data_IF_285092986429
#
_entry.id   IF_285092986429
#
_cell.length_a   1.000
_cell.length_b   1.000
_cell.length_c   1.000
_cell.angle_alpha   90.00
_cell.angle_beta   90.00
_cell.angle_gamma   90.00
#
_symmetry.space_group_name_H-M   'P 1'
#
loop_
_entity.id
_entity.type
_entity.pdbx_description
1 polymer ?
#
# COMPACT_ATOMS: atom_id res chain seq x y z
N UNK A 1 28.27 48.69 -3.85
CA UNK A 1 27.77 47.47 -4.07
C UNK A 1 25.98 47.88 -3.43
N UNK A 2 25.14 47.92 -4.20
CA UNK A 2 23.37 47.32 -2.88
C UNK A 2 22.98 46.11 -2.95
N UNK A 3 22.69 46.23 -1.55
CA UNK A 3 22.25 44.72 -0.66
C UNK A 3 21.25 44.15 -1.77
N UNK A 4 21.01 43.74 -2.54
CA UNK A 4 19.77 43.15 -2.80
C UNK A 4 19.27 41.78 -2.12
N UNK A 5 18.43 42.66 -1.73
CA UNK A 5 17.60 41.73 -0.63
C UNK A 5 17.28 40.31 -1.16
N UNK A 6 17.08 39.31 -0.61
CA UNK A 6 16.89 37.28 -0.51
C UNK A 6 15.94 37.24 -1.21
N UNK A 7 14.39 38.24 -0.92
CA UNK A 7 13.09 38.16 -1.43
C UNK A 7 13.53 38.43 -3.31
N UNK A 8 14.38 39.03 -3.49
CA UNK A 8 15.04 39.69 -4.94
C UNK A 8 15.09 38.72 -5.41
N UNK A 9 16.61 38.57 -4.66
CA UNK A 9 17.09 37.27 -5.02
C UNK A 9 16.84 36.14 -5.56
N UNK A 10 15.58 35.57 -4.78
CA UNK A 10 15.25 33.97 -5.04
C UNK A 10 13.38 34.30 -6.34
N UNK A 11 13.37 35.54 -6.78
CA UNK A 11 11.98 36.03 -7.34
C UNK A 11 13.15 36.04 -8.92
N UNK A 12 14.58 36.27 -8.57
CA UNK A 12 14.56 36.10 -10.15
C UNK A 12 15.66 34.72 -10.35
N UNK A 13 15.51 34.13 -9.35
CA UNK A 13 15.52 32.78 -10.01
C UNK A 13 14.73 31.80 -10.16
N UNK A 14 13.33 32.75 -9.82
CA UNK A 14 11.76 31.73 -10.13
C UNK A 14 11.94 31.33 -9.25
N UNK A 15 12.60 31.21 -7.86
CA UNK A 15 11.88 30.56 -6.88
C UNK A 15 11.04 31.23 -6.04
N UNK A 16 10.34 30.81 -5.41
CA UNK A 16 8.98 31.03 -4.60
C UNK A 16 9.17 30.69 -3.36
N UNK A 17 9.96 31.45 -2.05
CA UNK A 17 10.19 31.24 -0.63
C UNK A 17 8.76 30.46 -0.11
N UNK A 18 8.81 29.23 0.54
CA UNK A 18 7.31 28.70 1.53
C UNK A 18 7.27 30.19 2.82
N UNK A 19 7.98 30.77 3.03
CA UNK A 19 8.04 31.65 4.49
C UNK A 19 8.37 33.06 3.76
N UNK A 20 7.60 33.83 4.06
CA UNK A 20 8.55 35.43 4.04
C UNK A 20 9.60 36.13 4.94
N UNK A 21 9.63 35.21 5.89
CA UNK A 21 10.02 35.96 7.10
C UNK A 21 11.84 35.42 7.02
N UNK A 22 11.74 33.96 6.96
CA UNK A 22 13.18 33.11 7.15
C UNK A 22 12.51 31.78 6.52
N UNK A 23 12.88 31.84 4.81
CA UNK A 23 13.01 30.78 3.83
C UNK A 23 14.10 29.83 4.26
N UNK A 24 13.12 28.91 4.79
CA UNK A 24 13.89 27.54 4.83
C UNK A 24 13.79 26.33 3.65
N UNK A 25 12.59 26.82 3.09
CA UNK A 25 12.08 26.15 1.86
C UNK A 25 11.50 26.87 0.52
N UNK A 26 12.03 26.54 -0.59
CA UNK A 26 11.20 27.35 -1.53
C UNK A 26 10.65 26.19 -2.64
N UNK A 27 9.76 26.71 -4.02
CA UNK A 27 9.06 25.96 -4.88
C UNK A 27 9.84 26.81 -5.88
N UNK A 28 10.29 26.39 -6.95
CA UNK A 28 10.46 27.20 -8.27
C UNK A 28 8.97 27.20 -8.74
N UNK A 29 8.98 28.12 -9.81
CA UNK A 29 7.52 28.77 -10.30
C UNK A 29 6.93 27.68 -11.43
N UNK A 30 8.03 26.83 -11.81
CA UNK A 30 7.49 25.77 -12.52
C UNK A 30 6.90 24.60 -11.74
N UNK A 31 7.03 24.45 -10.85
CA UNK A 31 6.05 23.35 -9.90
C UNK A 31 5.13 24.14 -9.49
N UNK A 32 4.67 26.05 -9.09
CA UNK A 32 4.11 26.49 -8.86
C UNK A 32 3.02 26.58 -9.97
N UNK A 33 3.45 26.77 -11.47
CA UNK A 33 2.22 26.61 -12.51
C UNK A 33 1.74 25.28 -12.74
N UNK A 34 2.66 24.00 -12.53
CA UNK A 34 1.89 22.54 -12.32
C UNK A 34 1.10 23.00 -11.45
N UNK A 35 1.11 22.86 -10.27
CA UNK A 35 0.43 23.12 -9.08
C UNK A 35 -0.91 23.81 -9.71
N UNK A 36 -1.03 24.86 -10.31
CA UNK A 36 -1.74 25.62 -11.17
C UNK A 36 -2.84 24.68 -12.46
N UNK A 37 -2.44 24.40 -13.29
CA UNK A 37 -2.74 23.65 -13.71
C UNK A 37 -3.41 22.56 -13.30
N UNK A 38 -2.62 21.53 -12.21
CA UNK A 38 -3.36 20.29 -11.79
C UNK A 38 -4.62 21.12 -10.64
N UNK A 39 -4.64 22.06 -10.07
CA UNK A 39 -6.06 22.27 -9.69
C UNK A 39 -7.41 22.66 -10.57
N UNK A 40 -7.09 23.24 -11.56
CA UNK A 40 -7.54 23.32 -12.80
C UNK A 40 -8.54 22.57 -13.27
N UNK A 41 -7.54 20.95 -13.33
CA UNK A 41 -7.82 19.92 -13.84
C UNK A 41 -8.58 19.03 -12.98
N UNK A 42 -9.84 18.62 -13.35
CA UNK A 42 -10.69 18.02 -11.49
C UNK A 42 -10.54 16.68 -11.98
N UNK A 43 -9.55 15.90 -13.25
CA UNK A 43 -9.38 14.68 -13.00
C UNK A 43 -8.01 14.48 -13.63
N UNK A 44 -6.82 14.90 -12.44
CA UNK A 44 -5.21 14.54 -13.09
C UNK A 44 -5.49 13.32 -12.47
N UNK A 45 -5.26 12.48 -13.63
CA UNK A 45 -4.96 10.53 -13.23
C UNK A 45 -3.51 10.20 -11.93
N UNK A 46 -3.51 9.16 -11.41
CA UNK A 46 -1.88 8.99 -11.13
C UNK A 46 -1.02 9.06 -12.19
N UNK A 47 -1.97 8.29 -13.50
CA UNK A 47 -0.99 7.75 -14.94
C UNK A 47 -0.04 9.71 -15.26
N UNK A 48 -0.77 10.25 -15.17
CA UNK A 48 -0.45 11.48 -15.84
C UNK A 48 0.28 12.36 -14.59
N UNK A 49 0.61 12.29 -13.49
CA UNK A 49 1.67 12.74 -12.10
C UNK A 49 2.67 11.79 -11.97
N UNK A 50 2.42 10.44 -12.25
CA UNK A 50 3.47 9.74 -11.64
C UNK A 50 4.80 9.45 -11.35
N UNK A 51 4.92 9.56 -12.57
CA UNK A 51 6.47 9.81 -13.15
C UNK A 51 6.46 11.62 -13.80
N UNK A 52 6.05 12.64 -12.89
CA UNK A 52 6.16 14.03 -13.58
C UNK A 52 7.89 14.48 -12.38
N UNK A 53 8.56 13.73 -12.20
CA UNK A 53 9.70 14.18 -11.24
C UNK A 53 10.73 13.16 -12.46
N UNK A 54 10.62 12.12 -13.54
CA UNK A 54 11.35 11.17 -14.09
C UNK A 54 11.83 11.91 -15.26
N UNK A 55 12.60 12.35 -15.58
CA UNK A 55 12.95 12.63 -16.79
C UNK A 55 13.92 11.62 -17.86
N UNK A 56 13.79 10.43 -17.71
CA UNK A 56 14.50 9.58 -18.52
C UNK A 56 13.58 8.70 -18.96
N UNK A 57 12.77 7.97 -18.42
CA UNK A 57 11.15 7.30 -18.73
C UNK A 57 10.06 8.07 -19.09
N UNK A 58 9.70 7.43 -20.18
CA UNK A 58 8.63 7.83 -20.45
C UNK A 58 7.00 7.60 -19.79
N UNK A 59 5.95 7.88 -19.73
CA UNK A 59 4.64 7.34 -19.30
C UNK A 59 3.98 6.07 -20.04
N UNK A 60 4.34 5.61 -20.97
CA UNK A 60 4.01 4.28 -21.32
C UNK A 60 5.27 3.31 -21.20
N UNK A 61 5.89 3.72 -20.75
CA UNK A 61 7.03 2.43 -19.94
C UNK A 61 7.06 1.95 -18.44
N UNK A 62 5.80 2.82 -17.89
CA UNK A 62 5.51 2.03 -16.24
C UNK A 62 5.23 1.16 -16.58
N UNK A 63 5.80 0.06 -15.79
CA UNK A 63 5.65 -0.74 -15.39
C UNK A 63 4.48 -1.16 -14.54
N UNK A 64 3.90 -2.24 -14.16
CA UNK A 64 2.62 -2.55 -13.66
C UNK A 64 3.04 -2.46 -12.23
N UNK A 65 2.15 -1.98 -11.04
CA UNK A 65 2.52 -1.38 -9.64
C UNK A 65 3.77 -0.50 -9.44
N UNK A 66 4.09 -0.19 -10.30
CA UNK A 66 5.45 0.88 -10.14
C UNK A 66 4.95 2.09 -9.66
N UNK A 67 3.82 2.74 -9.71
CA UNK A 67 3.35 3.78 -9.47
C UNK A 67 2.97 3.76 -7.95
N UNK A 68 3.07 2.69 -7.14
CA UNK A 68 2.66 2.29 -5.76
C UNK A 68 3.90 3.08 -5.20
N UNK A 69 3.66 3.59 -3.97
CA UNK A 69 4.31 3.89 -2.86
C UNK A 69 4.40 2.81 -1.94
N UNK A 70 5.66 2.56 -2.03
CA UNK A 70 6.40 1.37 -1.49
C UNK A 70 6.78 1.62 0.27
N UNK A 71 6.81 0.80 0.71
CA UNK A 71 7.39 0.48 2.27
C UNK A 71 8.44 0.46 2.27
N UNK A 72 9.81 1.45 2.70
CA UNK A 72 10.91 1.13 2.35
C UNK A 72 11.26 0.45 3.71
N UNK A 73 10.89 0.34 4.71
CA UNK A 73 11.13 -0.52 5.94
C UNK A 73 11.06 -1.93 5.77
N UNK A 74 10.39 -2.39 5.06
CA UNK A 74 9.71 -4.06 4.72
C UNK A 74 11.09 -4.43 3.90
N UNK A 75 11.10 -5.58 4.07
CA UNK A 75 12.26 -6.44 3.82
C UNK A 75 12.55 -5.93 2.39
N UNK A 76 14.29 -6.28 2.08
CA UNK A 76 14.05 -6.06 0.37
C UNK A 76 15.98 -6.55 0.42
N UNK A 77 16.23 -7.24 -0.34
CA UNK A 77 17.47 -8.00 -0.52
C UNK A 77 18.28 -7.09 -1.54
N UNK A 78 19.84 -6.67 -1.65
CA UNK A 78 20.26 -5.13 -1.81
C UNK A 78 19.79 -4.17 -1.59
N UNK A 79 18.89 -3.82 -0.96
CA UNK A 79 18.46 -2.70 -0.66
C UNK A 79 18.28 -2.34 1.21
N UNK A 80 18.04 -3.13 1.49
CA UNK A 80 17.86 -2.68 3.06
C UNK A 80 18.11 -4.13 4.63
N UNK A 81 18.57 -5.01 3.58
CA UNK A 81 19.20 -6.40 4.05
C UNK A 81 20.88 -6.26 4.31
N UNK A 82 21.28 -6.83 5.12
CA UNK A 82 23.14 -7.31 4.90
C UNK A 82 23.24 -8.09 4.35
N UNK A 83 24.22 -7.90 3.33
CA UNK A 83 24.61 -9.08 2.50
C UNK A 83 24.62 -10.60 2.95
N UNK A 84 25.02 -10.55 4.54
CA UNK A 84 24.79 -12.24 4.99
C UNK A 84 23.21 -12.44 5.60
N UNK A 85 22.82 -11.59 4.97
CA UNK A 85 20.89 -11.95 5.82
C UNK A 85 20.14 -13.66 5.83
N UNK A 86 20.69 -14.26 4.89
CA UNK A 86 20.70 -15.67 4.38
C UNK A 86 21.05 -16.55 5.73
N UNK A 87 22.39 -16.44 6.54
CA UNK A 87 23.36 -17.61 7.16
C UNK A 87 22.76 -16.90 8.38
N UNK A 88 22.03 -15.93 8.72
CA UNK A 88 21.68 -15.66 10.35
C UNK A 88 20.97 -16.90 10.92
N UNK A 89 21.40 -17.20 12.14
CA UNK A 89 20.84 -18.05 12.74
C UNK A 89 19.21 -18.13 13.29
N UNK A 90 18.88 -19.50 12.33
CA UNK A 90 17.57 -19.66 12.67
C UNK A 90 16.54 -18.75 13.54
N UNK A 91 17.03 -19.04 14.99
CA UNK A 91 16.68 -18.25 15.51
C UNK A 91 16.26 -16.58 15.87
N UNK A 92 16.45 -15.97 14.89
CA UNK A 92 16.79 -14.38 14.29
C UNK A 92 16.33 -14.31 12.93
N UNK A 93 15.96 -15.51 12.17
CA UNK A 93 16.17 -15.38 10.79
C UNK A 93 14.31 -14.74 10.85
N UNK A 94 13.26 -14.87 11.51
CA UNK A 94 11.96 -14.30 11.68
C UNK A 94 12.27 -12.63 11.45
N UNK A 95 13.89 -11.91 11.61
CA UNK A 95 13.61 -10.09 11.86
C UNK A 95 13.10 -10.63 10.22
N UNK A 96 13.82 -11.00 9.39
CA UNK A 96 13.63 -10.20 7.82
C UNK A 96 12.51 -11.03 6.99
N UNK A 97 11.42 -11.66 7.81
CA UNK A 97 10.16 -12.13 7.19
C UNK A 97 9.58 -11.21 6.43
N UNK A 98 9.16 -11.11 5.45
CA UNK A 98 7.57 -10.53 5.16
C UNK A 98 6.50 -10.81 5.13
N UNK A 99 6.56 -9.87 6.32
CA UNK A 99 4.75 -10.13 7.28
C UNK A 99 3.81 -9.16 6.77
N UNK A 100 2.45 -10.04 5.90
CA UNK A 100 1.67 -9.79 5.21
C UNK A 100 0.36 -9.64 5.84
N UNK A 101 -0.65 -8.62 5.89
CA UNK A 101 -1.88 -9.18 6.61
C UNK A 101 -2.99 -8.91 5.51
N UNK A 102 -3.85 -9.63 5.57
CA UNK A 102 -4.73 -9.58 4.06
C UNK A 102 -6.29 -9.47 4.40
N UNK A 103 -7.13 -8.77 3.94
CA UNK A 103 -8.19 -8.28 4.77
C UNK A 103 -9.64 -7.76 3.58
N UNK A 104 -10.30 -8.44 3.86
CA UNK A 104 -11.84 -7.47 2.82
C UNK A 104 -12.82 -6.47 3.74
N UNK A 105 -13.10 -5.30 3.07
CA UNK A 105 -13.95 -4.19 3.38
C UNK A 105 -15.48 -4.37 2.71
N UNK A 106 -16.45 -5.55 3.05
CA UNK A 106 -17.85 -5.28 2.42
C UNK A 106 -18.47 -4.27 2.82
N UNK A 107 -17.98 -2.68 3.00
CA UNK A 107 -18.36 -1.40 2.91
C UNK A 107 -18.56 -0.85 1.56
N UNK A 108 -16.89 -1.35 0.99
CA UNK A 108 -17.12 -0.87 -0.44
C UNK A 108 -17.73 -1.23 -1.30
N UNK A 109 -19.12 -0.82 -1.60
CA UNK A 109 -19.58 -1.99 -2.70
C UNK A 109 -19.53 -1.10 -3.73
N UNK A 110 -20.37 -1.65 -4.73
CA UNK A 110 -19.99 -0.55 -6.34
C UNK A 110 -21.40 -1.27 -6.48
N UNK A 111 -22.04 -0.64 -7.61
CA UNK A 111 -23.57 -0.58 -7.50
C UNK A 111 -23.05 -0.81 -9.42
N UNK A 112 -23.83 -1.80 -10.08
CA UNK A 112 -23.68 -1.80 -11.46
C UNK A 112 -24.44 -0.51 -12.28
N UNK A 113 -23.77 0.30 -12.53
CA UNK A 113 -23.92 1.55 -12.83
C UNK A 113 -23.69 1.88 -14.50
N UNK A 114 -22.60 1.38 -14.55
CA UNK A 114 -22.03 1.48 -15.70
C UNK A 114 -20.88 0.14 -16.18
N UNK A 115 -20.33 0.17 -17.71
CA UNK A 115 -19.24 -0.90 -18.15
C UNK A 115 -17.82 -0.04 -18.16
N UNK A 116 -16.71 -0.85 -18.05
CA UNK A 116 -15.44 -0.86 -18.55
C UNK A 116 -15.20 0.04 -20.12
N UNK A 117 -15.92 -0.75 -20.96
CA UNK A 117 -16.32 0.13 -22.15
C UNK A 117 -16.33 1.87 -22.24
N UNK A 118 -17.30 1.90 -21.41
CA UNK A 118 -17.87 3.04 -21.35
C UNK A 118 -17.04 4.41 -20.53
N UNK A 119 -16.56 3.66 -19.37
CA UNK A 119 -15.66 4.01 -18.54
C UNK A 119 -14.20 3.23 -18.03
N UNK A 120 -13.42 3.29 -18.89
CA UNK A 120 -12.14 2.47 -18.82
C UNK A 120 -11.43 3.16 -17.45
N UNK A 121 -10.46 2.18 -16.88
CA UNK A 121 -9.67 2.55 -16.03
C UNK A 121 -8.54 2.68 -17.11
N UNK A 122 -7.88 4.23 -16.49
CA UNK A 122 -6.64 4.77 -17.10
C UNK A 122 -5.19 4.07 -16.82
N UNK A 123 -5.64 4.21 -15.07
CA UNK A 123 -4.26 3.48 -14.33
C UNK A 123 -4.29 2.47 -13.70
N UNK A 124 -5.40 1.60 -13.63
CA UNK A 124 -5.83 0.32 -13.51
C UNK A 124 -4.87 -0.89 -13.57
N UNK A 125 -4.06 -1.40 -12.21
CA UNK A 125 -2.76 -2.03 -12.74
C UNK A 125 -1.34 -1.39 -12.63
N UNK A 126 -1.19 0.03 -12.32
CA UNK A 126 -0.26 1.00 -12.55
C UNK A 126 0.18 1.28 -11.27
N UNK A 127 -0.52 0.72 -10.14
CA UNK A 127 -0.68 1.40 -8.85
C UNK A 127 -0.92 0.16 -7.91
N UNK A 128 -2.33 0.05 -7.22
CA UNK A 128 -2.83 -1.16 -6.30
C UNK A 128 -3.88 -2.06 -6.94
N UNK A 129 -4.63 -1.45 -7.36
CA UNK A 129 -5.79 -2.42 -8.38
C UNK A 129 -4.71 -3.04 -9.64
N UNK A 130 -5.10 -4.58 -9.42
CA UNK A 130 -4.74 -5.82 -10.19
C UNK A 130 -5.29 -5.07 -11.59
N UNK A 131 -4.82 -5.11 -12.69
CA UNK A 131 -5.64 -5.19 -14.39
C UNK A 131 -6.32 -6.28 -14.63
N UNK A 132 -7.00 -6.51 -13.92
CA UNK A 132 -8.23 -7.72 -13.96
C UNK A 132 -8.23 -8.42 -15.22
N UNK A 133 -7.71 -8.14 -16.81
CA UNK A 133 -8.31 -9.16 -17.65
C UNK A 133 -8.65 -10.38 -17.59
N UNK A 134 -10.13 -10.46 -17.03
CA UNK A 134 -11.17 -11.58 -17.51
C UNK A 134 -12.36 -11.61 -17.59
N UNK A 135 -12.77 -11.33 -19.15
CA UNK A 135 -13.72 -11.46 -19.37
C UNK A 135 -14.49 -12.75 -19.24
N UNK A 136 -14.60 -13.15 -18.17
CA UNK A 136 -15.13 -14.58 -17.97
C UNK A 136 -16.59 -14.41 -17.65
N UNK A 137 -17.46 -13.93 -18.90
CA UNK A 137 -18.78 -13.73 -18.66
C UNK A 137 -19.48 -14.92 -19.03
N UNK A 138 -19.08 -16.46 -18.66
CA UNK A 138 -19.88 -16.87 -18.41
C UNK A 138 -19.93 -17.10 -16.24
N UNK A 139 -18.83 -16.78 -16.29
CA UNK A 139 -19.13 -16.53 -14.39
C UNK A 139 -20.26 -15.67 -14.10
N UNK A 140 -20.49 -14.55 -14.84
CA UNK A 140 -21.02 -13.54 -14.32
C UNK A 140 -22.54 -13.53 -14.53
N UNK A 141 -23.31 -14.74 -15.16
CA UNK A 141 -24.12 -15.21 -15.35
C UNK A 141 -25.10 -15.83 -14.66
N UNK A 142 -23.81 -17.22 -14.17
CA UNK A 142 -24.43 -17.95 -13.07
C UNK A 142 -24.48 -17.67 -11.84
N UNK A 143 -24.10 -16.51 -11.36
CA UNK A 143 -24.11 -16.31 -10.01
C UNK A 143 -24.99 -14.79 -9.15
N UNK A 144 -26.04 -14.82 -9.56
CA UNK A 144 -26.45 -13.67 -9.72
C UNK A 144 -27.69 -14.20 -8.37
N UNK A 145 -28.09 -14.88 -7.85
CA UNK A 145 -29.01 -15.28 -7.20
C UNK A 145 -28.88 -14.00 -5.41
N UNK A 146 -27.51 -13.75 -5.13
CA UNK A 146 -27.71 -12.51 -3.78
C UNK A 146 -26.58 -11.30 -3.98
N UNK A 147 -27.07 -10.99 -4.78
CA UNK A 147 -25.99 -9.57 -5.19
C UNK A 147 -26.48 -8.62 -6.59
N UNK A 148 -27.54 -8.91 -6.53
CA UNK A 148 -28.68 -8.36 -8.06
C UNK A 148 -28.58 -6.51 -7.66
N UNK A 149 -28.19 -6.15 -8.96
CA UNK A 149 -27.50 -4.52 -8.36
C UNK A 149 -26.29 -4.09 -8.49
N UNK A 150 -25.76 -5.14 -7.71
CA UNK A 150 -23.75 -5.18 -7.38
C UNK A 150 -22.99 -5.63 -8.40
N UNK A 151 -22.06 -4.25 -8.88
CA UNK A 151 -20.96 -5.22 -10.27
C UNK A 151 -20.02 -5.79 -8.54
N UNK A 152 -19.77 -4.73 -7.68
CA UNK A 152 -18.68 -5.86 -6.54
C UNK A 152 -19.31 -5.64 -5.44
N UNK A 153 -19.05 -6.69 -4.62
CA UNK A 153 -19.26 -6.64 -3.61
C UNK A 153 -18.62 -6.13 -2.22
N UNK A 154 -17.65 -6.07 -2.44
CA UNK A 154 -16.13 -5.38 -1.73
C UNK A 154 -15.11 -5.12 -2.43
N UNK A 155 -13.72 -4.73 -1.81
CA UNK A 155 -12.33 -5.05 -2.32
C UNK A 155 -11.58 -5.69 -0.88
N UNK A 156 -10.95 -6.48 -1.73
CA UNK A 156 -9.66 -7.16 -0.94
C UNK A 156 -8.70 -6.54 -0.98
N UNK A 157 -7.52 -6.42 0.22
CA UNK A 157 -6.12 -5.72 -0.57
C UNK A 157 -5.41 -6.97 0.90
N UNK A 158 -3.80 -6.60 0.25
CA UNK A 158 -3.05 -6.49 1.46
C UNK A 158 -1.91 -5.66 1.69
N UNK A 159 -1.71 -5.71 2.82
CA UNK A 159 -0.20 -4.56 3.47
C UNK A 159 0.63 -5.53 3.91
N UNK A 160 1.89 -4.61 3.56
CA UNK A 160 2.74 -4.84 4.89
C UNK A 160 1.91 -5.04 6.67
N UNK A 161 2.15 -5.87 7.28
CA UNK A 161 1.48 -6.32 8.11
C UNK A 161 1.96 -5.25 9.42
N UNK A 162 3.24 -4.95 9.25
CA UNK A 162 4.18 -4.13 10.30
C UNK A 162 3.78 -2.47 10.20
N UNK A 163 4.03 -2.42 9.03
CA UNK A 163 3.96 -0.58 8.51
C UNK A 163 2.65 -0.49 7.67
N UNK A 164 1.45 -1.02 7.70
CA UNK A 164 0.47 -1.07 7.11
C UNK A 164 0.47 -0.49 5.60
N UNK A 165 1.41 -0.66 4.83
CA UNK A 165 1.35 0.31 3.41
C UNK A 165 0.57 -1.33 3.00
N UNK A 166 -0.25 -0.36 1.92
CA UNK A 166 -0.79 -1.28 0.58
C UNK A 166 0.05 -1.76 -0.18
N UNK A 167 0.41 -3.16 -0.30
CA UNK A 167 1.03 -3.64 -1.16
C UNK A 167 0.59 -3.07 -3.10
N UNK A 168 1.85 -3.11 -3.86
CA UNK A 168 1.59 -2.76 -5.59
C UNK A 168 0.96 -4.07 -6.39
N UNK A 169 -0.40 -3.69 -6.53
CA UNK A 169 -1.30 -4.88 -7.30
C UNK A 169 -1.40 -5.63 -6.69
N UNK A 170 -1.98 -5.17 -5.23
CA UNK A 170 -2.69 -6.15 -3.90
C UNK A 170 -4.07 -6.17 -4.05
N UNK A 171 -4.59 -5.05 -4.75
CA UNK A 171 -6.27 -4.91 -4.41
C UNK A 171 -6.87 -5.42 -5.65
N UNK A 172 -8.05 -6.05 -5.01
CA UNK A 172 -9.07 -6.67 -6.04
C UNK A 172 -10.16 -6.51 -6.16
N UNK A 173 -11.32 -6.40 -6.45
CA UNK A 173 -12.98 -6.25 -6.39
C UNK A 173 -13.51 -7.90 -6.28
N UNK A 174 -14.45 -7.48 -5.38
CA UNK A 174 -14.98 -8.73 -4.77
C UNK A 174 -16.39 -9.44 -5.22
N UNK A 175 -16.29 -10.44 -6.33
CA UNK A 175 -17.47 -10.55 -6.67
C UNK A 175 -18.40 -11.10 -5.90
N UNK A 176 -18.41 -12.10 -4.89
CA UNK A 176 -19.48 -12.59 -4.03
C UNK A 176 -18.81 -12.51 -2.35
N UNK A 177 -18.54 -11.38 -2.01
CA UNK A 177 -18.60 -11.33 -0.53
C UNK A 177 -17.14 -12.61 -0.20
N UNK A 178 -17.18 -12.62 1.67
CA UNK A 178 -16.35 -13.92 1.73
C UNK A 178 -16.54 -15.24 1.34
N UNK A 179 -17.36 -15.70 0.92
CA UNK A 179 -18.08 -16.69 0.52
C UNK A 179 -17.25 -17.89 -0.45
N UNK A 180 -16.36 -16.89 -0.88
CA UNK A 180 -15.81 -17.49 -2.07
C UNK A 180 -14.35 -18.14 -1.47
N UNK A 181 -14.48 -19.01 -0.29
CA UNK A 181 -13.05 -19.83 -0.36
C UNK A 181 -12.59 -20.33 -1.29
N UNK A 182 -10.99 -19.64 -1.60
CA UNK A 182 -10.47 -20.28 -2.68
C UNK A 182 -10.98 -20.03 -4.25
N UNK A 183 -11.72 -18.57 -3.95
CA UNK A 183 -11.28 -18.53 -6.01
C UNK A 183 -9.90 -17.96 -6.28
N UNK A 184 -9.95 -17.72 -7.85
CA UNK A 184 -8.40 -17.66 -8.21
C UNK A 184 -8.42 -16.01 -8.22
N UNK A 185 -9.67 -15.55 -7.82
CA UNK A 185 -9.79 -13.70 -8.07
C UNK A 185 -9.29 -13.16 -6.62
N UNK A 186 -9.93 -13.74 -5.55
CA UNK A 186 -10.03 -13.39 -4.44
C UNK A 186 -8.61 -13.06 -3.67
N UNK A 187 -7.64 -14.01 -3.59
CA UNK A 187 -6.45 -14.38 -2.72
C UNK A 187 -5.08 -15.11 -3.54
N UNK A 188 -5.39 -15.65 -4.75
CA UNK A 188 -4.32 -16.24 -5.43
C UNK A 188 -3.94 -15.59 -6.22
N UNK A 189 -4.80 -15.14 -6.44
CA UNK A 189 -4.59 -13.66 -7.82
C UNK A 189 -3.56 -12.33 -7.50
N UNK A 190 -4.00 -12.18 -6.39
CA UNK A 190 -3.67 -10.78 -5.52
C UNK A 190 -2.46 -11.20 -5.03
N UNK A 191 -2.17 -12.42 -4.00
CA UNK A 191 -1.09 -12.46 -4.04
C UNK A 191 0.18 -13.31 -4.47
N UNK A 192 -0.27 -13.79 -5.99
CA UNK A 192 0.30 -14.11 -6.76
C UNK A 192 1.26 -13.00 -7.81
N UNK A 193 0.38 -11.80 -7.87
CA UNK A 193 0.60 -10.69 -8.75
C UNK A 193 1.70 -10.23 -7.51
N UNK A 194 1.38 -9.89 -6.49
CA UNK A 194 2.54 -9.26 -5.30
C UNK A 194 3.83 -10.19 -5.05
N UNK A 195 3.68 -11.56 -5.51
CA UNK A 195 4.82 -12.39 -5.53
C UNK A 195 5.85 -11.81 -6.64
N UNK A 196 5.69 -11.13 -8.02
CA UNK A 196 6.28 -10.57 -8.74
C UNK A 196 7.46 -9.33 -8.47
N UNK A 197 6.80 -8.72 -7.06
CA UNK A 197 7.65 -8.05 -6.31
C UNK A 197 8.29 -7.90 -5.09
N UNK A 198 8.33 -9.28 -4.81
CA UNK A 198 8.55 -9.72 -3.50
C UNK A 198 10.09 -10.51 -3.71
N UNK A 199 11.08 -10.19 -3.46
CA UNK A 199 12.38 -11.01 -3.70
C UNK A 199 11.59 -12.76 -3.70
N UNK A 200 11.83 -14.24 -3.89
CA UNK A 200 12.05 -15.22 -4.23
C UNK A 200 12.57 -15.82 -3.00
N UNK A 201 13.36 -15.42 -2.50
CA UNK A 201 14.25 -15.83 -1.42
C UNK A 201 13.60 -15.47 -0.09
N UNK A 202 12.99 -14.34 0.01
CA UNK A 202 12.31 -14.23 0.85
C UNK A 202 11.05 -15.19 1.73
N UNK A 203 11.21 -15.14 3.40
CA UNK A 203 10.31 -16.16 3.73
C UNK A 203 8.52 -15.06 4.14
N UNK A 204 7.73 -15.21 3.30
CA UNK A 204 6.53 -14.24 3.86
C UNK A 204 5.69 -15.06 4.32
N UNK A 205 5.66 -14.72 5.60
CA UNK A 205 4.01 -14.36 6.85
C UNK A 205 3.03 -13.75 6.29
N UNK A 206 1.53 -14.82 5.79
CA UNK A 206 0.64 -14.34 5.77
C UNK A 206 -0.11 -14.38 6.81
N UNK A 207 -0.75 -13.64 6.78
CA UNK A 207 -1.99 -13.51 8.00
C UNK A 207 -3.38 -13.16 7.68
N UNK A 208 -4.54 -13.64 8.09
CA UNK A 208 -5.77 -13.53 7.92
C UNK A 208 -6.94 -14.19 8.77
N UNK A 209 -7.73 -13.17 8.74
CA UNK A 209 -8.62 -13.34 10.10
C UNK A 209 -9.42 -14.96 10.28
N UNK A 210 -9.51 -16.04 9.26
CA UNK A 210 -9.93 -16.91 9.41
C UNK A 210 -9.04 -18.16 8.76
N UNK A 211 -7.71 -17.81 8.25
CA UNK A 211 -6.47 -18.63 8.28
C UNK A 211 -5.30 -18.22 8.48
N UNK A 212 -4.15 -18.45 9.56
CA UNK A 212 -2.91 -17.73 9.36
C UNK A 212 -2.26 -18.82 8.97
N UNK A 213 -1.68 -19.34 7.16
CA UNK A 213 -1.37 -20.02 6.52
C UNK A 213 0.26 -19.70 6.54
N UNK A 214 0.86 -20.07 7.83
CA UNK A 214 2.46 -20.43 7.41
C UNK A 214 2.37 -22.41 7.17
N UNK A 215 3.99 -22.16 6.95
CA UNK A 215 4.54 -23.78 7.11
C UNK A 215 5.14 -23.64 8.78
N UNK A 216 4.12 -23.20 9.03
CA UNK A 216 4.53 -23.23 10.85
C UNK A 216 5.31 -23.72 11.62
N UNK A 217 5.32 -25.36 10.43
CA UNK A 217 6.04 -26.10 11.08
C UNK A 217 8.10 -26.26 11.48
N UNK A 218 8.21 -24.89 10.78
CA UNK A 218 9.65 -24.58 10.87
C UNK A 218 9.79 -23.62 11.57
N UNK A 219 9.30 -22.93 12.24
CA UNK A 219 9.20 -22.22 13.09
C UNK A 219 10.06 -22.52 14.02
N UNK A 220 11.51 -21.64 14.54
CA UNK A 220 11.88 -22.06 16.35
C UNK A 220 10.90 -22.22 17.09
N UNK A 221 11.10 -22.97 18.12
CA UNK A 221 10.11 -23.10 19.40
C UNK A 221 10.31 -22.12 20.10
N UNK A 222 11.67 -21.29 20.40
CA UNK A 222 11.36 -19.31 20.99
C UNK A 222 10.55 -18.94 20.26
N UNK A 223 10.01 -18.80 18.75
CA UNK A 223 8.91 -17.81 18.22
C UNK A 223 7.78 -18.90 18.54
N UNK A 224 7.01 -19.90 19.03
CA UNK A 224 6.16 -20.77 19.39
C UNK A 224 6.01 -20.56 20.89
N UNK A 225 6.57 -20.70 21.61
CA UNK A 225 6.91 -20.47 22.77
C UNK A 225 6.53 -19.37 23.76
N UNK A 226 7.29 -18.27 23.62
CA UNK A 226 7.73 -17.30 24.07
C UNK A 226 7.10 -16.02 23.51
N UNK A 227 6.70 -16.16 22.53
CA UNK A 227 5.60 -15.17 21.91
C UNK A 227 4.62 -15.36 20.87
N UNK A 228 3.41 -15.15 21.68
CA UNK A 228 2.27 -15.27 21.09
C UNK A 228 2.20 -14.41 19.69
N UNK A 229 2.02 -15.03 18.94
CA UNK A 229 2.50 -14.40 17.41
C UNK A 229 1.55 -12.84 17.55
N UNK A 230 0.60 -12.67 18.03
CA UNK A 230 0.06 -11.42 18.29
C UNK A 230 0.70 -10.14 18.40
N UNK A 231 1.53 -10.96 18.64
CA UNK A 231 2.68 -9.69 19.73
C UNK A 231 4.22 -9.55 18.34
N UNK A 232 3.97 -9.95 17.82
CA UNK A 232 5.16 -10.20 16.35
C UNK A 232 4.47 -9.33 15.12
N UNK A 233 2.88 -9.77 15.19
CA UNK A 233 2.66 -8.75 13.84
C UNK A 233 1.47 -8.12 14.54
N UNK A 234 1.14 -6.53 14.10
CA UNK A 234 -0.42 -5.96 14.92
C UNK A 234 -1.09 -6.43 13.22
N UNK A 235 -1.71 -7.36 13.51
CA UNK A 235 -2.35 -8.18 12.54
C UNK A 235 -3.88 -7.35 12.28
N UNK A 236 -3.91 -6.75 13.51
CA UNK A 236 -5.08 -5.19 13.49
C UNK A 236 -5.19 -4.24 12.76
N UNK A 237 -4.07 -4.11 12.16
CA UNK A 237 -3.43 -2.66 12.01
C UNK A 237 -4.20 -2.30 10.50
N UNK A 238 -4.77 -3.43 9.14
CA UNK A 238 -4.99 -3.52 8.34
C UNK A 238 -6.59 -2.52 8.84
N UNK A 239 -7.02 -2.81 9.63
CA UNK A 239 -8.35 -2.52 10.03
C UNK A 239 -8.79 -0.60 10.12
N UNK A 240 -7.13 -0.30 10.60
CA UNK A 240 -6.62 1.28 10.47
C UNK A 240 -6.94 1.63 9.15
N UNK A 241 -6.36 0.90 8.27
CA UNK A 241 -6.50 1.55 6.29
C UNK A 241 -7.97 1.54 6.18
N UNK A 242 -8.89 0.45 7.07
CA UNK A 242 -10.79 0.43 6.43
C UNK A 242 -11.19 1.40 7.22
N UNK A 243 -10.63 2.05 8.52
CA UNK A 243 -11.43 3.00 8.75
C UNK A 243 -11.64 4.36 8.42
N UNK A 244 -9.68 4.46 7.56
CA UNK A 244 -9.43 5.73 6.84
C UNK A 244 -10.48 5.52 5.44
N UNK A 245 -10.46 4.48 4.98
CA UNK A 245 -10.96 4.12 3.59
C UNK A 245 -12.73 4.21 3.47
N UNK A 246 -13.53 3.77 5.07
CA UNK A 246 -14.78 3.77 5.02
C UNK A 246 -15.81 5.17 4.77
N UNK A 247 -15.33 6.42 5.17
CA UNK A 247 -16.01 7.70 4.90
C UNK A 247 -16.31 7.91 2.93
N UNK A 248 -15.24 6.64 2.07
CA UNK A 248 -15.32 7.53 0.89
C UNK A 248 -15.95 5.60 0.24
N UNK A 249 -16.72 4.92 0.47
CA UNK A 249 -17.56 3.65 0.60
C UNK A 249 -18.48 4.29 -0.08
N UNK A 250 -19.48 5.53 0.12
CA UNK A 250 -20.68 5.75 -0.06
C UNK A 250 -20.40 6.76 -1.50
N UNK A 251 -19.50 7.29 -1.74
CA UNK A 251 -19.37 8.31 -2.44
C UNK A 251 -18.92 7.84 -3.95
N UNK A 252 -17.97 6.51 -3.89
CA UNK A 252 -17.45 5.83 -4.59
C UNK A 252 -18.58 4.71 -4.77
N UNK A 253 -19.27 4.02 -4.33
CA UNK A 253 -21.05 2.91 -4.40
C UNK A 253 -21.29 3.23 -5.75
N UNK A 254 -21.63 4.81 -6.62
CA UNK A 254 -22.61 4.96 -7.94
C UNK A 254 -21.46 5.75 -8.77
N UNK A 255 -20.40 5.59 -8.78
CA UNK A 255 -19.55 5.84 -9.60
C UNK A 255 -19.18 4.86 -10.62
N UNK A 256 -18.74 4.78 -12.02
CA UNK A 256 -18.18 4.33 -13.16
C UNK A 256 -17.31 3.69 -12.74
N UNK A 257 -17.17 2.15 -12.95
CA UNK A 257 -15.72 1.30 -12.94
C UNK A 257 -14.47 1.92 -12.85
N UNK A 258 -14.03 2.64 -14.06
CA UNK A 258 -12.92 3.56 -14.15
C UNK A 258 -12.25 4.21 -13.38
N UNK A 259 -13.81 5.55 -13.39
CA UNK A 259 -13.29 6.00 -12.06
C UNK A 259 -13.17 5.96 -10.69
N UNK A 260 -14.00 4.53 -10.33
CA UNK A 260 -14.02 3.74 -9.10
C UNK A 260 -12.51 3.50 -8.70
N UNK A 261 -11.98 2.64 -9.34
CA UNK A 261 -10.47 2.07 -8.79
C UNK A 261 -9.58 3.25 -9.07
N UNK A 262 -9.99 4.88 -9.78
CA UNK A 262 -8.44 5.78 -10.11
C UNK A 262 -9.20 6.56 -8.17
N UNK A 263 -9.96 6.68 -7.90
CA UNK A 263 -10.57 7.18 -6.72
C UNK A 263 -9.96 6.68 -5.55
N UNK A 264 -10.28 5.29 -5.59
CA UNK A 264 -9.55 4.29 -4.26
C UNK A 264 -8.06 4.37 -4.01
N UNK A 265 -7.38 3.99 -6.02
CA UNK A 265 -6.04 4.54 -5.45
C UNK A 265 -5.24 5.60 -5.41
N UNK A 266 -6.11 6.81 -5.58
CA UNK A 266 -5.49 7.94 -4.83
C UNK A 266 -5.68 8.03 -2.98
N UNK A 267 -6.96 7.02 -2.77
CA UNK A 267 -6.98 6.82 -1.06
C UNK A 267 -5.94 5.98 -0.75
N UNK A 268 -5.75 4.89 -1.57
CA UNK A 268 -4.45 4.03 -1.03
C UNK A 268 -3.11 4.78 -1.00
N UNK A 269 -2.81 5.31 -2.24
CA UNK A 269 -2.13 6.04 -2.40
C UNK A 269 -1.36 7.30 -1.03
N UNK A 270 -2.60 8.05 -0.85
CA UNK A 270 -2.67 9.13 0.13
C UNK A 270 -2.38 8.32 1.78
N UNK A 271 -2.90 6.81 1.67
CA UNK A 271 -2.57 6.26 2.86
C UNK A 271 -1.03 5.69 3.09
N UNK A 272 -0.15 5.32 1.84
CA UNK A 272 1.08 4.71 1.82
C UNK A 272 1.77 6.52 1.87
N UNK A 273 1.57 7.35 1.81
CA UNK A 273 2.20 8.85 1.71
C UNK A 273 2.24 9.04 3.03
N UNK A 274 1.14 9.35 4.04
CA UNK A 274 0.93 9.48 5.41
C UNK A 274 1.60 8.17 6.14
N UNK A 275 1.66 6.91 5.61
CA UNK A 275 2.63 6.01 6.58
C UNK A 275 4.07 6.49 5.88
N UNK A 276 4.68 6.90 5.26
CA UNK A 276 5.79 6.88 4.51
C UNK A 276 6.47 8.42 6.05
N UNK A 277 5.44 9.41 5.30
CA UNK A 277 5.69 10.47 5.87
C UNK A 277 6.03 10.49 7.48
N UNK A 278 4.87 9.47 8.15
CA UNK A 278 4.93 9.30 9.58
C UNK A 278 5.58 7.95 10.17
N UNK A 279 6.55 7.35 9.06
CA UNK A 279 7.28 6.26 9.27
C UNK A 279 8.64 6.28 10.17
N UNK A 280 9.16 7.77 10.01
CA UNK A 280 10.59 7.73 11.14
C UNK A 280 10.03 7.87 12.56
N UNK A 281 8.87 8.71 13.16
CA UNK A 281 7.91 8.80 13.93
C UNK A 281 7.78 7.65 14.36
N UNK A 282 6.91 6.73 13.78
CA UNK A 282 7.14 5.61 13.52
C UNK A 282 8.12 4.61 14.46
N UNK A 283 9.16 4.56 13.90
CA UNK A 283 10.15 3.75 14.10
C UNK A 283 10.57 4.23 15.32
N UNK A 284 10.94 5.74 15.68
CA UNK A 284 11.27 6.10 16.71
C UNK A 284 10.90 5.82 18.12
N UNK A 285 9.18 5.52 18.13
CA UNK A 285 8.46 5.31 18.93
C UNK A 285 9.11 3.44 19.45
N UNK A 286 8.35 2.56 18.73
CA UNK A 286 9.06 1.11 18.74
C UNK A 286 10.27 1.09 19.43
N UNK A 287 11.61 2.19 18.60
CA UNK A 287 12.83 1.72 19.19
C UNK A 287 12.56 2.11 20.76
N UNK A 288 12.32 3.34 21.31
CA UNK A 288 12.24 3.66 22.90
C UNK A 288 11.05 2.21 23.11
N UNK A 289 9.79 1.87 22.91
CA UNK A 289 9.12 1.25 23.45
C UNK A 289 10.54 -0.87 23.58
N UNK A 290 11.00 -0.37 22.36
CA UNK A 290 11.76 -1.86 22.00
C UNK A 290 12.90 -1.61 23.32
N UNK A 291 13.60 -0.82 23.46
CA UNK A 291 14.53 -0.64 24.62
C UNK A 291 14.45 -0.81 25.93
N UNK A 292 12.90 -0.50 26.12
CA UNK A 292 12.40 -0.57 27.60
C UNK A 292 11.64 -2.53 27.75
N UNK A 293 11.43 -2.56 26.51
CA UNK A 293 11.05 -4.10 26.93
C UNK A 293 12.15 -4.77 27.05
N UNK A 294 13.23 -4.62 26.38
CA UNK A 294 14.91 -5.40 25.99
C UNK A 294 15.58 -5.44 27.90
N UNK A 295 15.55 -4.07 28.42
CA UNK A 295 15.94 -4.52 29.75
C UNK A 295 14.93 -5.16 30.97
N UNK A 296 13.83 -5.38 30.49
CA UNK A 296 13.02 -6.34 31.02
C UNK A 296 12.85 -7.59 31.02
N UNK A 297 13.36 -8.02 29.21
CA UNK A 297 13.41 -9.20 28.84
C UNK A 297 14.96 -9.61 29.24
N UNK A 298 15.74 -9.50 29.46
CA UNK A 298 17.17 -9.28 30.08
C UNK A 298 16.63 -9.83 31.65
N UNK A 299 16.08 -9.20 32.32
CA UNK A 299 16.27 -9.50 33.40
C UNK A 299 15.70 -11.01 33.82
N UNK A 300 14.08 -11.32 33.07
CA UNK A 300 13.57 -12.66 33.04
C UNK A 300 14.49 -13.42 32.84
N UNK A 301 15.65 -13.53 31.70
CA UNK A 301 16.20 -14.41 30.92
C UNK A 301 17.02 -14.93 32.00
N UNK A 302 18.03 -13.91 33.38
CA UNK A 302 19.08 -14.16 34.09
C UNK A 302 18.33 -14.83 35.15
N UNK A 303 16.73 -14.79 35.49
CA UNK A 303 16.19 -15.30 36.64
C UNK A 303 15.35 -16.97 36.61
N UNK A 304 15.72 -17.76 35.13
CA UNK A 304 15.15 -18.76 34.79
C UNK A 304 16.57 -19.47 34.30
#
# INVERSE_FOLDING_TARGET
>A
MAYITWRSQLLRWQWYPATHLEPQTAATFDVLNHLHVLTLQGKVTTYEQGRGNDSHETVAETKSGELAVECIACPKPGVNLPDDWEVVDRKLFFKYFLYLAEDCCFRLKHRLVSSEAKDPGLSTGSSFFMSTCTGLAALDHANTKYSWGYATTGVGLLVCARHEFVMPNSVVDLQKGERTYIDMQTWITPFGSLLRYVDPQLTVVQSYDISMSVRMKFMPVLVKENFPLKKLMDGEGIERGWAHMGPVATSTRDMGPGNRHEVLDDHFMHWNWRKLTGLGILLRKCMCEAVAQAEIHRFVQVTK
#
